data_IF_201277712061
#
_entry.id   IF_201277712061
#
_cell.length_a   1.000
_cell.length_b   1.000
_cell.length_c   1.000
_cell.angle_alpha   90.00
_cell.angle_beta   90.00
_cell.angle_gamma   90.00
#
_symmetry.space_group_name_H-M   'P 1'
#
loop_
_entity.id
_entity.type
_entity.pdbx_description
1 polymer ?
#
# COMPACT_ATOMS: atom_id res chain seq x y z
N UNK A 1 -24.65 71.02 6.41
CA UNK A 1 -25.73 70.18 5.11
C UNK A 1 -24.25 69.40 5.20
N UNK A 2 -24.38 68.31 5.81
CA UNK A 2 -23.63 67.17 4.72
C UNK A 2 -22.11 66.84 4.68
N UNK A 3 -21.44 66.17 5.64
CA UNK A 3 -20.01 65.43 5.63
C UNK A 3 -20.02 64.40 6.32
N UNK A 4 -20.82 63.35 6.58
CA UNK A 4 -20.48 62.13 7.39
C UNK A 4 -21.39 61.25 7.10
N UNK A 5 -20.60 60.32 6.04
CA UNK A 5 -21.15 58.85 5.87
C UNK A 5 -20.71 58.22 4.80
N UNK A 6 -19.49 58.13 4.56
CA UNK A 6 -18.95 57.24 3.50
C UNK A 6 -17.77 56.61 4.16
N UNK A 7 -17.60 56.36 5.38
CA UNK A 7 -16.02 55.32 5.91
C UNK A 7 -16.35 54.29 6.19
N UNK A 8 -17.87 53.13 6.06
CA UNK A 8 -17.92 52.38 6.90
C UNK A 8 -18.71 51.01 6.11
N UNK A 9 -17.94 50.93 5.22
CA UNK A 9 -18.40 50.03 4.46
C UNK A 9 -17.54 48.95 3.47
N UNK A 10 -15.76 48.87 3.61
CA UNK A 10 -15.08 48.26 3.01
C UNK A 10 -14.07 47.57 3.59
N UNK A 11 -14.34 47.27 5.35
CA UNK A 11 -13.05 46.89 5.63
C UNK A 11 -13.98 45.21 6.46
N UNK A 12 -14.92 44.56 5.97
CA UNK A 12 -15.18 43.40 6.25
C UNK A 12 -15.44 42.19 5.53
N UNK A 13 -15.22 42.50 3.74
CA UNK A 13 -15.30 41.31 3.03
C UNK A 13 -13.95 40.47 2.87
N UNK A 14 -12.56 41.29 3.64
CA UNK A 14 -10.89 41.06 3.38
C UNK A 14 -10.64 39.54 4.45
N UNK A 15 -12.10 38.94 5.61
CA UNK A 15 -11.26 38.08 6.17
C UNK A 15 -12.16 36.87 5.74
N UNK A 16 -12.16 36.34 4.62
CA UNK A 16 -13.06 34.99 4.27
C UNK A 16 -12.21 34.25 4.07
N UNK A 17 -10.83 34.78 3.20
CA UNK A 17 -10.42 34.07 2.10
C UNK A 17 -9.14 32.94 2.41
N UNK A 18 -8.99 33.15 3.40
CA UNK A 18 -7.96 31.82 4.13
C UNK A 18 -8.59 30.62 5.00
N UNK A 19 -9.13 30.03 4.68
CA UNK A 19 -9.40 28.43 5.47
C UNK A 19 -8.94 27.69 3.72
N UNK A 20 -7.82 27.41 3.91
CA UNK A 20 -7.13 26.50 3.57
C UNK A 20 -7.97 25.18 4.41
N UNK A 21 -8.78 24.26 3.97
CA UNK A 21 -9.09 23.09 4.52
C UNK A 21 -7.74 22.47 4.30
N UNK A 22 -7.75 21.79 5.06
CA UNK A 22 -6.98 20.62 5.50
C UNK A 22 -7.25 19.56 4.31
N UNK A 23 -6.80 18.89 3.50
CA UNK A 23 -7.04 18.17 2.26
C UNK A 23 -7.43 16.85 3.17
N UNK A 24 -8.39 16.18 3.07
CA UNK A 24 -9.01 15.42 3.90
C UNK A 24 -7.73 13.47 3.16
N UNK A 25 -7.48 13.48 3.62
CA UNK A 25 -6.54 11.69 3.51
C UNK A 25 -7.09 10.92 2.14
N UNK A 26 -6.69 11.08 0.88
CA UNK A 26 -7.32 10.51 0.07
C UNK A 26 -7.56 8.69 0.58
N UNK A 27 -8.74 8.28 0.43
CA UNK A 27 -8.75 6.59 0.45
C UNK A 27 -7.84 5.79 -0.22
N UNK A 28 -6.83 4.51 0.25
CA UNK A 28 -6.51 4.19 -0.47
C UNK A 28 -7.01 3.76 -1.93
N UNK A 29 -6.39 3.64 -2.88
CA UNK A 29 -6.95 3.25 -4.38
C UNK A 29 -7.22 1.86 -4.41
N UNK A 30 -6.23 0.81 -3.66
CA UNK A 30 -6.21 -0.46 -3.34
C UNK A 30 -6.41 -0.70 -2.01
N UNK A 31 -6.70 -2.50 -1.91
CA UNK A 31 -6.20 -3.36 -0.36
C UNK A 31 -5.85 -3.86 -0.90
N UNK A 32 -4.68 -4.55 -0.28
CA UNK A 32 -3.98 -6.42 -0.84
C UNK A 32 -4.62 -6.70 0.19
N UNK A 33 -5.08 -8.35 -0.11
CA UNK A 33 -5.34 -8.97 0.75
C UNK A 33 -4.63 -10.96 0.32
N UNK A 34 -4.96 -11.45 1.36
CA UNK A 34 -4.68 -13.00 1.50
C UNK A 34 -4.95 -13.73 -0.47
N UNK A 35 -5.64 -13.46 -1.07
CA UNK A 35 -5.78 -13.75 -2.05
C UNK A 35 -5.84 -12.77 -3.29
N UNK A 36 -5.17 -11.21 -3.44
CA UNK A 36 -4.02 -10.96 -4.07
C UNK A 36 -4.86 -9.22 -4.01
N UNK A 37 -5.67 -8.84 -4.80
CA UNK A 37 -5.87 -6.92 -4.90
C UNK A 37 -7.06 -6.99 -4.90
N UNK A 38 -7.72 -5.93 -3.63
CA UNK A 38 -8.83 -5.44 -4.16
C UNK A 38 -9.11 -3.88 -4.30
N UNK A 39 -9.64 -3.03 -5.46
CA UNK A 39 -9.31 -1.99 -5.70
C UNK A 39 -10.69 -1.56 -4.81
N UNK A 40 -10.51 0.04 -4.57
CA UNK A 40 -11.60 0.32 -3.67
C UNK A 40 -12.76 0.91 -4.42
N UNK A 41 -12.75 1.38 -5.93
CA UNK A 41 -13.27 1.66 -7.13
C UNK A 41 -13.96 0.68 -7.61
N UNK A 42 -13.78 -0.47 -7.07
CA UNK A 42 -14.54 -1.46 -8.05
C UNK A 42 -14.69 -2.76 -7.32
N UNK A 43 -15.63 -3.38 -7.41
CA UNK A 43 -16.19 -5.15 -6.67
C UNK A 43 -15.53 -5.72 -7.04
N UNK A 44 -14.81 -5.70 -8.49
CA UNK A 44 -13.89 -6.60 -9.04
C UNK A 44 -12.12 -6.54 -8.63
N UNK A 45 -12.04 -8.01 -7.90
CA UNK A 45 -10.78 -8.39 -7.30
C UNK A 45 -10.38 -8.94 -8.32
N UNK A 46 -8.88 -8.41 -7.86
CA UNK A 46 -7.55 -8.93 -9.07
C UNK A 46 -7.18 -10.14 -8.61
N UNK A 47 -7.55 -10.96 -8.49
CA UNK A 47 -7.28 -12.38 -7.82
C UNK A 47 -5.95 -12.96 -8.18
N UNK A 48 -5.28 -13.70 -7.42
CA UNK A 48 -4.02 -14.69 -7.52
C UNK A 48 -4.83 -15.60 -9.03
N UNK A 49 -3.75 -16.59 -9.67
CA UNK A 49 -3.91 -16.73 -10.97
C UNK A 49 -4.17 -16.08 -12.31
N UNK A 50 -4.17 -14.42 -12.09
CA UNK A 50 -4.49 -13.40 -13.01
C UNK A 50 -3.59 -13.16 -13.88
N UNK A 51 -3.54 -13.19 -15.20
CA UNK A 51 -2.63 -13.18 -16.34
C UNK A 51 -1.56 -11.71 -15.80
N UNK A 52 -0.05 -11.87 -16.07
CA UNK A 52 0.60 -10.29 -15.55
C UNK A 52 0.62 -8.99 -15.99
N UNK A 53 0.38 -8.99 -17.28
CA UNK A 53 0.14 -8.46 -18.44
C UNK A 53 -1.30 -7.50 -18.23
N UNK A 54 -2.04 -8.08 -17.70
CA UNK A 54 -3.43 -7.61 -17.07
C UNK A 54 -3.37 -7.25 -15.68
N UNK A 55 -2.72 -7.71 -14.67
CA UNK A 55 -2.85 -7.09 -13.05
C UNK A 55 -1.87 -5.84 -13.54
N UNK A 56 -0.70 -5.81 -14.29
CA UNK A 56 0.26 -4.62 -14.03
C UNK A 56 -0.45 -3.73 -15.13
N UNK A 57 -1.01 -3.71 -15.98
CA UNK A 57 -1.78 -2.52 -16.69
C UNK A 57 -2.89 -2.00 -15.89
N UNK A 58 -4.04 -2.81 -14.66
CA UNK A 58 -4.64 -2.60 -13.94
C UNK A 58 -4.04 -2.01 -13.07
N UNK A 59 -3.00 -2.17 -12.17
CA UNK A 59 -2.41 -1.46 -11.28
C UNK A 59 -1.91 -0.30 -11.29
N UNK A 60 -1.16 -0.34 -12.57
CA UNK A 60 -1.05 0.49 -12.66
C UNK A 60 -1.78 2.46 -13.13
N UNK A 61 -2.95 1.72 -13.69
CA UNK A 61 -4.00 2.90 -13.64
C UNK A 61 -4.29 3.17 -12.44
N UNK A 62 -4.74 2.44 -11.27
CA UNK A 62 -5.00 2.76 -10.42
C UNK A 62 -4.00 3.18 -9.14
N UNK A 63 -2.73 3.09 -9.46
CA UNK A 63 -1.88 4.02 -8.63
C UNK A 63 -1.46 5.28 -9.53
N UNK A 64 -1.75 4.91 -10.56
CA UNK A 64 -1.24 6.22 -11.53
C UNK A 64 -0.11 6.36 -12.35
N UNK A 65 0.86 4.99 -12.40
CA UNK A 65 2.37 5.13 -12.51
C UNK A 65 2.70 3.61 -13.09
N UNK A 66 3.56 3.33 -13.83
CA UNK A 66 4.20 2.12 -13.91
C UNK A 66 4.97 1.81 -12.88
N UNK A 67 5.52 0.23 -13.18
CA UNK A 67 6.19 -0.44 -12.18
C UNK A 67 7.54 0.49 -12.90
N UNK A 68 8.63 0.35 -11.69
CA UNK A 68 10.30 1.24 -11.79
C UNK A 68 10.67 -0.01 -12.26
N UNK A 69 10.62 -1.00 -12.52
CA UNK A 69 11.26 -2.48 -12.66
C UNK A 69 10.20 -3.71 -12.83
N UNK A 70 10.41 -4.58 -14.02
CA UNK A 70 10.55 -6.27 -14.06
C UNK A 70 11.61 -6.74 -14.40
N UNK A 71 11.64 -7.66 -13.32
CA UNK A 71 13.04 -8.59 -13.21
C UNK A 71 12.11 -9.82 -13.01
N UNK A 72 13.12 -10.77 -13.68
CA UNK A 72 13.25 -11.97 -13.09
C UNK A 72 14.31 -12.89 -12.52
N UNK A 73 13.62 -13.28 -11.07
CA UNK A 73 14.51 -14.26 -10.29
C UNK A 73 14.93 -15.86 -10.50
N UNK A 74 15.79 -15.98 -11.63
CA UNK A 74 15.29 -17.70 -11.81
C UNK A 74 16.15 -18.41 -10.85
N UNK A 75 16.49 -17.67 -9.50
CA UNK A 75 16.82 -18.99 -8.82
C UNK A 75 16.37 -18.60 -7.48
N UNK A 76 14.75 -17.78 -7.37
CA UNK A 76 14.16 -18.75 -6.63
C UNK A 76 13.44 -19.80 -6.18
N UNK A 77 13.37 -20.56 -5.00
CA UNK A 77 13.04 -21.43 -3.94
C UNK A 77 11.73 -21.66 -4.48
N UNK A 78 10.60 -20.71 -5.26
CA UNK A 78 9.53 -21.58 -5.75
C UNK A 78 9.62 -21.85 -7.18
N UNK A 79 10.49 -21.87 -7.90
CA UNK A 79 10.86 -21.78 -9.05
C UNK A 79 11.13 -20.18 -9.91
N UNK A 80 11.52 -20.08 -11.19
CA UNK A 80 11.79 -18.83 -11.81
C UNK A 80 10.48 -17.73 -11.36
N UNK A 81 10.47 -16.58 -10.61
CA UNK A 81 9.67 -15.72 -10.54
C UNK A 81 10.04 -13.94 -11.02
N UNK A 82 8.73 -13.54 -11.68
CA UNK A 82 9.05 -12.67 -12.43
C UNK A 82 8.29 -11.13 -11.35
N UNK A 83 9.02 -10.56 -10.96
CA UNK A 83 8.49 -8.77 -10.00
C UNK A 83 8.36 -7.99 -10.39
N UNK A 84 7.25 -7.56 -10.73
CA UNK A 84 6.99 -5.81 -10.87
C UNK A 84 7.24 -5.21 -9.91
N UNK A 85 7.92 -4.13 -9.39
CA UNK A 85 7.69 -3.29 -8.52
C UNK A 85 8.13 -1.70 -8.66
N UNK A 86 7.00 -0.96 -7.64
CA UNK A 86 6.80 0.42 -7.52
C UNK A 86 7.61 0.98 -7.17
N UNK A 87 7.73 2.29 -7.23
CA UNK A 87 8.71 3.29 -6.44
C UNK A 87 8.17 2.93 -5.27
N UNK A 88 6.83 3.24 -4.59
CA UNK A 88 6.60 4.01 -3.22
C UNK A 88 6.61 2.10 -2.37
N UNK A 89 7.01 0.80 -3.01
CA UNK A 89 7.71 -0.37 -2.27
C UNK A 89 6.44 -1.61 -2.37
N UNK A 90 5.44 -1.22 -2.99
CA UNK A 90 4.87 -2.28 -3.72
C UNK A 90 5.46 -3.32 -5.20
N UNK A 91 5.92 -4.25 -4.41
CA UNK A 91 6.13 -5.50 -5.86
C UNK A 91 4.96 -6.49 -5.90
N UNK A 92 4.87 -6.97 -7.01
CA UNK A 92 3.59 -7.80 -7.68
C UNK A 92 4.57 -9.22 -8.10
N UNK A 93 4.33 -10.69 -7.72
CA UNK A 93 5.04 -11.50 -8.24
C UNK A 93 4.42 -12.74 -8.84
N UNK A 94 4.92 -13.01 -10.11
CA UNK A 94 4.33 -13.55 -10.97
C UNK A 94 5.26 -14.64 -11.29
N UNK A 95 4.30 -16.53 -11.51
CA UNK A 95 5.22 -17.19 -12.44
C UNK A 95 4.60 -17.65 -12.99
N UNK A 96 4.96 -18.28 -13.93
CA UNK A 96 4.89 -18.86 -15.60
C UNK A 96 3.21 -17.94 -15.85
N UNK A 97 3.67 -16.56 -16.04
CA UNK A 97 2.40 -15.52 -16.43
C UNK A 97 0.90 -14.85 -15.56
N UNK A 98 1.67 -15.57 -14.42
CA UNK A 98 0.02 -15.51 -13.32
C UNK A 98 0.89 -14.90 -12.14
N UNK A 99 0.15 -14.26 -11.96
CA UNK A 99 0.09 -13.50 -10.50
C UNK A 99 -0.20 -14.04 -9.24
N UNK A 100 1.28 -14.40 -8.33
CA UNK A 100 0.99 -15.66 -7.39
C UNK A 100 1.25 -14.79 -6.28
N UNK A 101 1.63 -13.57 -6.07
CA UNK A 101 1.68 -13.12 -4.79
C UNK A 101 2.28 -11.58 -4.85
N UNK A 102 1.81 -11.07 -3.58
CA UNK A 102 2.38 -9.56 -3.32
C UNK A 102 2.98 -9.45 -2.20
N UNK A 103 4.44 -8.17 -2.16
CA UNK A 103 5.31 -7.75 -1.02
C UNK A 103 4.76 -6.12 -0.94
N UNK A 104 4.70 -5.68 0.21
CA UNK A 104 4.50 -4.00 0.04
C UNK A 104 5.22 -3.85 1.19
N UNK A 105 6.22 -2.65 1.53
CA UNK A 105 6.68 -1.87 2.30
C UNK A 105 5.90 -0.14 1.89
N UNK A 106 4.90 0.01 1.24
CA UNK A 106 4.26 1.04 1.25
C UNK A 106 3.31 1.19 2.05
N UNK A 107 4.03 2.56 3.29
CA UNK A 107 2.47 3.16 4.50
C UNK A 107 1.22 3.28 3.64
N UNK A 108 1.18 4.10 2.42
CA UNK A 108 -0.02 4.05 1.89
C UNK A 108 -1.53 3.16 2.04
N UNK A 109 -0.54 2.07 1.06
CA UNK A 109 -0.98 0.57 1.17
C UNK A 109 -1.41 0.14 1.92
N UNK A 110 -2.73 0.35 2.49
CA UNK A 110 -4.02 -0.62 3.44
C UNK A 110 -3.92 -2.04 3.14
N UNK A 111 -3.34 -3.16 4.29
CA UNK A 111 -3.51 -4.52 3.71
C UNK A 111 -4.55 -4.99 5.05
N UNK A 112 -5.50 -6.09 4.33
CA UNK A 112 -6.26 -6.93 4.90
C UNK A 112 -6.40 -7.18 6.45
N UNK A 113 -7.42 -7.19 7.14
CA UNK A 113 -7.13 -7.17 8.73
C UNK A 113 -6.63 -6.01 9.56
N UNK A 114 -6.44 -4.83 8.63
CA UNK A 114 -6.41 -3.62 9.15
C UNK A 114 -4.76 -3.36 9.56
N UNK A 115 -3.48 -4.16 8.42
CA UNK A 115 -2.39 -3.79 8.84
C UNK A 115 -2.32 -2.94 7.65
N UNK A 116 -0.81 -2.26 7.86
CA UNK A 116 0.05 -1.51 6.68
C UNK A 116 1.58 -1.60 7.13
N UNK A 117 2.39 -1.06 6.73
CA UNK A 117 3.68 -0.69 6.51
C UNK A 117 3.60 0.46 7.49
N UNK A 118 4.63 0.38 8.22
CA UNK A 118 4.73 1.83 9.59
C UNK A 118 4.20 2.05 10.54
N UNK A 119 3.23 1.17 10.44
CA UNK A 119 2.29 0.79 12.07
C UNK A 119 3.21 0.46 12.90
N UNK A 120 2.51 0.72 13.90
CA UNK A 120 3.68 0.44 15.42
C UNK A 120 2.88 -0.83 16.25
N UNK A 121 3.76 -1.25 16.42
CA UNK A 121 3.71 -2.97 17.14
C UNK A 121 2.99 -2.81 18.26
N UNK A 122 2.22 -1.50 18.82
CA UNK A 122 1.91 -1.06 19.95
C UNK A 122 0.27 -1.21 19.53
N UNK A 123 -0.46 -0.72 18.22
CA UNK A 123 -1.45 -0.78 17.40
C UNK A 123 -2.28 -1.92 16.57
N UNK A 124 -0.81 -2.87 16.51
CA UNK A 124 -1.31 -4.16 16.06
C UNK A 124 -2.31 -5.16 16.58
N UNK A 125 -3.26 -5.46 16.02
CA UNK A 125 -4.42 -6.40 16.39
C UNK A 125 -3.75 -7.68 17.18
N UNK A 126 -4.09 -8.25 18.28
CA UNK A 126 -3.55 -8.95 18.57
C UNK A 126 -3.04 -10.57 17.72
N UNK A 127 -1.50 -10.56 17.57
CA UNK A 127 -1.13 -12.09 16.67
C UNK A 127 0.19 -12.13 17.68
N UNK A 128 0.66 -13.73 17.30
CA UNK A 128 1.46 -14.52 17.61
C UNK A 128 3.24 -13.64 16.54
N UNK A 129 4.02 -13.89 17.89
CA UNK A 129 5.06 -13.22 16.67
C UNK A 129 6.59 -14.89 16.81
N UNK A 130 6.94 -14.92 15.82
CA UNK A 130 8.00 -15.99 15.55
C UNK A 130 9.20 -15.22 15.19
N UNK A 131 10.54 -15.60 15.81
CA UNK A 131 11.81 -14.93 15.57
C UNK A 131 12.76 -16.15 14.46
N UNK A 132 12.81 -15.45 13.43
CA UNK A 132 13.88 -16.55 12.52
C UNK A 132 14.80 -16.06 11.75
N UNK A 133 15.25 -16.30 10.81
CA UNK A 133 16.84 -15.78 9.92
C UNK A 133 16.30 -14.38 9.67
N UNK A 134 15.30 -13.96 8.99
CA UNK A 134 14.65 -12.55 8.54
C UNK A 134 14.35 -11.94 9.32
N UNK A 135 13.99 -11.90 10.54
CA UNK A 135 13.80 -10.75 11.93
C UNK A 135 12.70 -11.41 12.44
N UNK A 136 12.13 -10.60 13.43
CA UNK A 136 10.72 -11.11 13.94
C UNK A 136 9.39 -11.02 13.12
N UNK A 137 8.88 -11.74 12.69
CA UNK A 137 7.95 -12.43 11.80
C UNK A 137 6.46 -12.31 12.37
N UNK A 138 5.18 -12.66 12.09
CA UNK A 138 4.20 -12.68 12.45
C UNK A 138 3.25 -13.32 11.40
N UNK A 139 1.90 -14.00 11.70
CA UNK A 139 1.01 -14.40 9.92
C UNK A 139 -0.56 -14.17 11.14
N UNK A 140 -0.88 -13.82 9.95
CA UNK A 140 -2.59 -13.43 10.58
C UNK A 140 -3.19 -13.82 9.33
N UNK A 141 -4.46 -14.41 8.97
CA UNK A 141 -5.41 -14.61 7.61
C UNK A 141 -4.40 -14.87 6.23
N UNK A 142 -3.24 -15.80 6.46
CA UNK A 142 -2.31 -15.76 5.11
C UNK A 142 -1.87 -14.72 4.76
N UNK A 143 -2.09 -13.43 5.66
CA UNK A 143 -0.78 -12.26 5.56
C UNK A 143 0.13 -12.40 6.32
N UNK A 144 1.38 -12.59 5.79
CA UNK A 144 2.31 -12.43 6.57
C UNK A 144 3.37 -10.89 6.84
N UNK A 145 3.32 -11.18 7.87
CA UNK A 145 4.64 -9.98 8.25
C UNK A 145 5.75 -9.83 8.78
N UNK A 146 7.11 -8.94 8.76
CA UNK A 146 7.97 -8.62 9.24
C UNK A 146 8.13 -7.11 9.87
N UNK A 147 8.25 -7.28 11.12
CA UNK A 147 9.10 -6.53 11.49
C UNK A 147 9.86 -5.32 11.42
N UNK A 148 10.11 -4.13 11.61
CA UNK A 148 11.75 -3.05 11.83
C UNK A 148 12.64 -3.64 12.95
N UNK A 149 13.93 -3.84 12.36
CA UNK A 149 14.94 -3.68 13.87
C UNK A 149 14.34 -3.05 14.46
N UNK A 150 14.90 -3.84 15.89
CA UNK A 150 14.03 -3.33 17.45
C UNK A 150 12.60 -3.51 17.73
N UNK A 151 11.96 -4.44 16.30
CA UNK A 151 10.88 -4.76 16.74
C UNK A 151 9.65 -3.36 16.97
N UNK A 152 10.02 -2.41 16.26
CA UNK A 152 9.18 -1.07 16.89
C UNK A 152 7.60 -0.93 15.74
N UNK A 153 7.84 -1.56 14.88
CA UNK A 153 7.19 -1.36 13.58
C UNK A 153 6.98 -2.48 12.72
N UNK A 154 5.99 -2.76 12.11
CA UNK A 154 5.54 -3.31 10.64
C UNK A 154 6.67 -2.57 9.24
N UNK A 155 7.72 -3.59 9.40
CA UNK A 155 8.49 -2.78 8.09
C UNK A 155 8.03 -3.70 6.56
N UNK A 156 7.45 -4.92 6.61
CA UNK A 156 7.10 -5.39 4.88
C UNK A 156 6.15 -6.70 5.33
N UNK A 157 5.22 -6.33 4.73
CA UNK A 157 3.69 -7.31 4.66
C UNK A 157 4.11 -8.12 3.34
N UNK A 158 3.75 -9.28 3.05
CA UNK A 158 3.42 -10.30 2.05
C UNK A 158 2.33 -11.09 1.78
N UNK A 159 1.60 -11.39 1.35
CA UNK A 159 0.57 -12.81 0.53
C UNK A 159 1.54 -13.31 -0.65
N UNK A 160 0.97 -14.72 -0.84
CA UNK A 160 1.32 -15.39 -1.76
C UNK A 160 3.08 -15.82 -2.17
N UNK A 161 3.23 -16.09 -3.51
CA UNK A 161 5.05 -16.48 -3.75
C UNK A 161 5.40 -15.58 -3.18
N UNK A 162 6.60 -15.64 -2.40
CA UNK A 162 7.83 -14.99 -2.07
C UNK A 162 9.13 -15.29 -2.45
N UNK A 163 10.19 -14.66 -3.00
CA UNK A 163 11.81 -14.87 -3.13
C UNK A 163 12.28 -14.80 -2.16
N UNK A 164 12.22 -14.89 -0.80
CA UNK A 164 12.92 -14.37 0.28
C UNK A 164 13.64 -16.03 0.60
N UNK A 165 15.03 -15.62 0.54
CA UNK A 165 15.86 -16.61 0.68
C UNK A 165 15.84 -17.15 2.57
N UNK A 166 15.76 -18.55 2.65
CA UNK A 166 15.79 -19.10 4.10
C UNK A 166 16.57 -19.82 4.27
#
# INVERSE_FOLDING_TARGET
MHVRALTILAATLALAACVTTAREPQPPVLTLDAQGIQPTVSQLRIDFGRAQPGVIDTVSRLLGDGPEAVTTNAECGAGPVTSATWEDGLTLNFQNGDFVGWVSSDPDLGVAGGFRPGMSRLEMPQTSFQITTLGTEFSRSDINGILTEGDAAIRLLWAGTTCFFR
#
